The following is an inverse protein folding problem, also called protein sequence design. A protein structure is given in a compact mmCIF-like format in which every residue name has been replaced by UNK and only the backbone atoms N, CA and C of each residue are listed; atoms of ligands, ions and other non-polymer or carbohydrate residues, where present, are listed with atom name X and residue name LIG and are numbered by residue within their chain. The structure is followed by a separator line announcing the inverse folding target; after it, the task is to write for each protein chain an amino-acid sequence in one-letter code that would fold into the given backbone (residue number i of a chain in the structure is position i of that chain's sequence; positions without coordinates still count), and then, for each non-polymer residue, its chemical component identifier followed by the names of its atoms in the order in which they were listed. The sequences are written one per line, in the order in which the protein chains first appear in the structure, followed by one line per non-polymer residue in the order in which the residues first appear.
data_IF_727398657521
#
_entry.id   IF_727398657521
#
_cell.length_a   1.000
_cell.length_b   1.000
_cell.length_c   1.000
_cell.angle_alpha   90.00
_cell.angle_beta   90.00
_cell.angle_gamma   90.00
#
_symmetry.space_group_name_H-M   'P 1'
#
loop_
_entity.id
_entity.type
_entity.pdbx_description
1 polymer ?
#
# COMPACT_ATOMS: atom_id res chain seq x y z
N UNK A 1 -17.54 -64.71 -23.27
CA UNK A 1 -17.59 -64.09 -24.44
C UNK A 1 -18.36 -64.20 -25.17
N UNK A 2 -19.35 -63.67 -26.22
CA UNK A 2 -18.93 -62.53 -26.80
C UNK A 2 -19.06 -61.02 -26.24
N UNK A 3 -18.29 -60.04 -26.63
CA UNK A 3 -18.03 -59.02 -27.35
C UNK A 3 -19.02 -58.81 -28.00
N UNK A 4 -19.06 -57.29 -28.25
CA UNK A 4 -19.16 -56.41 -29.63
C UNK A 4 -19.44 -54.88 -28.95
N UNK A 5 -18.40 -54.41 -29.76
CA UNK A 5 -18.05 -52.26 -29.45
C UNK A 5 -18.95 -51.76 -29.88
N UNK A 6 -19.17 -50.42 -29.63
CA UNK A 6 -19.08 -49.42 -30.73
C UNK A 6 -19.78 -48.14 -29.53
N UNK A 7 -18.71 -47.01 -29.27
CA UNK A 7 -18.39 -45.92 -29.79
C UNK A 7 -19.33 -44.69 -30.41
N UNK A 8 -18.83 -43.48 -29.95
CA UNK A 8 -19.52 -42.16 -30.64
C UNK A 8 -19.53 -41.43 -29.23
N UNK A 9 -18.39 -41.06 -29.06
CA UNK A 9 -17.70 -39.47 -29.99
C UNK A 9 -18.67 -38.14 -29.44
N UNK A 10 -18.13 -37.91 -28.83
CA UNK A 10 -17.98 -36.25 -29.30
C UNK A 10 -18.55 -34.95 -28.38
N UNK A 11 -18.34 -34.22 -27.10
CA UNK A 11 -19.13 -32.56 -26.66
C UNK A 11 -18.31 -32.31 -25.64
N UNK A 12 -16.96 -31.40 -26.26
CA UNK A 12 -16.26 -30.48 -25.80
C UNK A 12 -17.15 -29.53 -24.67
N UNK A 13 -16.69 -29.35 -23.81
CA UNK A 13 -16.83 -27.97 -23.62
C UNK A 13 -15.55 -27.87 -21.96
N UNK A 14 -14.47 -27.45 -22.61
CA UNK A 14 -13.76 -26.61 -21.93
C UNK A 14 -14.72 -25.19 -21.73
N UNK A 15 -14.98 -24.76 -20.87
CA UNK A 15 -15.59 -23.32 -20.65
C UNK A 15 -13.54 -22.62 -20.06
N UNK A 16 -13.11 -22.35 -20.36
CA UNK A 16 -12.28 -21.77 -20.07
C UNK A 16 -12.04 -20.35 -19.22
N UNK A 17 -11.75 -20.63 -17.75
CA UNK A 17 -12.17 -19.30 -17.37
C UNK A 17 -10.59 -18.32 -17.31
N UNK A 18 -11.34 -17.90 -18.21
CA UNK A 18 -10.12 -16.48 -18.90
C UNK A 18 -9.97 -15.28 -18.50
N UNK A 19 -10.69 -15.02 -17.48
CA UNK A 19 -11.06 -13.42 -16.89
C UNK A 19 -10.23 -13.65 -15.47
N UNK A 20 -9.13 -13.61 -15.38
CA UNK A 20 -8.16 -13.31 -14.14
C UNK A 20 -7.34 -13.06 -14.26
N UNK A 21 -6.19 -12.92 -15.32
CA UNK A 21 -4.75 -12.47 -14.96
C UNK A 21 -4.53 -11.12 -15.28
N UNK A 22 -5.45 -10.13 -16.20
CA UNK A 22 -5.25 -8.85 -17.17
C UNK A 22 -5.21 -7.64 -16.03
N UNK A 23 -5.71 -7.59 -14.48
CA UNK A 23 -5.48 -6.21 -13.69
C UNK A 23 -5.01 -6.33 -12.64
N UNK A 24 -3.85 -7.33 -12.36
CA UNK A 24 -3.21 -7.05 -11.34
C UNK A 24 -2.29 -5.48 -11.54
N UNK A 25 -1.80 -5.39 -12.70
CA UNK A 25 -0.64 -3.97 -12.66
C UNK A 25 -2.04 -2.50 -12.70
N UNK A 26 -3.10 -3.12 -13.27
CA UNK A 26 -4.50 -2.12 -13.28
C UNK A 26 -5.01 -1.85 -11.34
N UNK A 27 -4.93 -2.90 -10.86
CA UNK A 27 -5.15 -2.37 -9.65
C UNK A 27 -4.11 -1.85 -8.74
N UNK A 28 -2.77 -2.62 -8.72
CA UNK A 28 -1.82 -1.74 -8.21
C UNK A 28 -1.53 -0.32 -8.52
N UNK A 29 -1.80 -0.18 -9.82
CA UNK A 29 -2.01 1.74 -10.21
C UNK A 29 -3.18 2.12 -9.35
N UNK A 30 -4.23 1.80 -9.42
CA UNK A 30 -5.10 2.36 -8.79
C UNK A 30 -5.23 2.17 -6.78
N UNK A 31 -4.91 1.08 -6.73
CA UNK A 31 -4.25 0.99 -5.28
C UNK A 31 -3.04 2.51 -5.25
N UNK A 32 -1.95 2.55 -6.19
CA UNK A 32 -1.33 3.47 -6.02
C UNK A 32 -1.95 5.14 -5.97
N UNK A 33 -2.85 4.98 -6.32
CA UNK A 33 -3.83 6.67 -6.58
C UNK A 33 -4.85 6.60 -5.66
N UNK A 34 -4.94 5.64 -4.90
CA UNK A 34 -5.74 5.58 -4.13
C UNK A 34 -5.33 6.02 -2.42
N UNK A 35 -4.33 5.17 -2.05
CA UNK A 35 -3.00 5.88 -1.15
C UNK A 35 -2.55 7.11 -1.01
N UNK A 36 -2.20 7.79 -2.71
CA UNK A 36 -2.01 9.14 -2.94
C UNK A 36 -2.83 10.09 -2.53
N UNK A 37 -4.01 9.61 -2.78
CA UNK A 37 -5.17 10.65 -2.45
C UNK A 37 -5.49 11.01 -0.80
N UNK A 38 -5.16 9.75 -0.20
CA UNK A 38 -4.65 9.36 1.41
C UNK A 38 -3.77 10.36 2.08
N UNK A 39 -2.60 10.02 1.26
CA UNK A 39 -1.53 10.50 1.44
C UNK A 39 -1.23 12.07 1.71
N UNK A 40 -1.78 12.53 0.75
CA UNK A 40 -2.10 13.89 0.32
C UNK A 40 -3.18 14.39 1.21
N UNK A 41 -3.83 13.83 1.83
CA UNK A 41 -4.50 14.79 3.03
C UNK A 41 -3.59 14.66 4.56
N UNK A 42 -2.74 14.24 4.72
CA UNK A 42 -1.83 14.49 5.74
C UNK A 42 -1.83 15.67 6.39
N UNK A 43 -1.72 16.94 5.79
CA UNK A 43 -1.40 18.05 5.82
C UNK A 43 -1.74 19.04 5.03
N UNK A 44 -2.05 19.98 5.82
CA UNK A 44 -3.73 20.97 5.07
C UNK A 44 -2.75 22.02 3.90
N UNK A 45 -3.32 22.15 3.06
CA UNK A 45 -2.35 23.02 1.98
C UNK A 45 -1.85 24.38 3.20
N UNK A 46 -0.55 24.51 2.95
CA UNK A 46 0.01 25.47 3.56
C UNK A 46 -0.52 26.91 2.84
N UNK A 47 -0.63 28.06 3.64
CA UNK A 47 -1.40 29.10 2.82
C UNK A 47 -0.11 29.69 1.59
N UNK A 48 -1.08 30.27 1.13
CA UNK A 48 -0.33 30.54 -0.24
C UNK A 48 0.68 31.94 -0.01
N UNK A 49 2.11 31.84 -0.16
CA UNK A 49 2.98 32.43 0.50
C UNK A 49 4.13 31.91 1.21
N UNK A 50 3.76 30.49 1.55
CA UNK A 50 4.45 29.67 2.80
C UNK A 50 4.75 28.77 1.71
N UNK A 51 5.66 27.63 2.39
CA UNK A 51 6.08 26.61 0.76
C UNK A 51 6.07 25.78 1.86
N UNK A 52 5.89 24.58 1.17
CA UNK A 52 5.28 23.29 1.56
C UNK A 52 5.41 21.85 0.99
N UNK A 53 5.75 20.65 1.45
CA UNK A 53 5.94 19.67 0.70
C UNK A 53 5.35 18.63 0.85
N UNK A 54 4.84 17.83 -0.18
CA UNK A 54 4.54 16.67 -0.18
C UNK A 54 5.15 15.19 -0.31
N UNK A 55 5.75 14.16 0.71
CA UNK A 55 6.10 12.91 0.63
C UNK A 55 5.64 12.04 0.22
N UNK A 56 6.49 11.30 -0.78
CA UNK A 56 5.56 9.94 -0.95
C UNK A 56 6.88 8.93 -1.57
N UNK A 57 7.68 7.93 -0.63
CA UNK A 57 7.61 6.97 -0.76
C UNK A 57 8.03 5.43 -0.84
N UNK A 58 7.94 5.64 -1.75
CA UNK A 58 7.99 3.53 -1.84
C UNK A 58 8.65 2.81 -2.52
N UNK A 59 8.86 1.60 -1.85
CA UNK A 59 10.15 0.86 -1.90
C UNK A 59 9.59 0.08 -3.10
N UNK A 60 11.03 -0.40 -3.96
CA UNK A 60 10.23 -1.47 -4.96
C UNK A 60 11.29 -2.80 -5.15
N UNK A 61 10.96 -3.66 -5.34
CA UNK A 61 12.07 -4.75 -6.10
C UNK A 61 11.93 -4.73 -7.56
N UNK A 62 13.18 -4.41 -8.05
CA UNK A 62 12.81 -3.98 -9.64
C UNK A 62 12.29 -2.52 -9.83
N UNK A 63 11.06 -3.33 -10.46
CA UNK A 63 9.92 -2.66 -11.42
C UNK A 63 8.96 -2.58 -10.69
N UNK A 64 9.00 -3.65 -9.59
CA UNK A 64 7.47 -3.98 -8.46
C UNK A 64 7.61 -2.97 -7.43
N UNK A 65 6.57 -1.93 -7.31
CA UNK A 65 6.57 -1.31 -5.93
C UNK A 65 6.16 -2.73 -4.83
N UNK A 66 6.83 -2.45 -3.72
CA UNK A 66 6.66 -3.52 -2.73
C UNK A 66 6.27 -3.33 -1.58
N UNK A 67 6.59 -2.22 -1.42
CA UNK A 67 5.91 -1.29 -0.10
C UNK A 67 5.80 0.19 -0.08
N UNK A 68 4.76 0.34 0.88
CA UNK A 68 4.69 2.08 0.68
C UNK A 68 3.82 3.10 1.76
N UNK A 69 2.81 3.83 1.33
CA UNK A 69 2.03 4.23 2.29
C UNK A 69 0.50 3.54 2.65
N UNK A 70 -0.09 3.08 0.83
CA UNK A 70 -1.31 2.48 0.84
C UNK A 70 -1.29 0.78 1.47
N UNK A 71 -0.30 -0.06 1.52
CA UNK A 71 0.07 -1.13 2.00
C UNK A 71 0.34 -1.10 3.63
N UNK A 72 0.74 0.54 4.67
CA UNK A 72 1.55 0.28 5.77
C UNK A 72 -0.17 0.82 6.46
N UNK A 73 -0.84 1.91 5.77
CA UNK A 73 -2.43 1.77 5.74
C UNK A 73 -3.17 0.73 6.18
N UNK A 74 -2.91 -0.33 5.82
CA UNK A 74 -3.79 -1.50 5.41
C UNK A 74 -3.27 -2.40 6.96
N UNK A 75 -1.83 -2.43 7.09
CA UNK A 75 -1.50 -3.18 7.66
C UNK A 75 -1.52 -2.42 9.52
N UNK A 76 -1.71 -1.38 9.68
CA UNK A 76 -2.23 -0.26 10.85
C UNK A 76 -3.96 -0.98 10.81
N UNK A 77 -4.60 -1.05 9.99
CA UNK A 77 -5.64 -1.02 9.53
C UNK A 77 -6.25 -2.67 10.01
N UNK A 78 -5.81 -3.58 9.70
CA UNK A 78 -5.58 -4.89 10.25
C UNK A 78 -5.19 -4.98 11.81
N UNK A 79 -3.73 -4.31 11.97
CA UNK A 79 -3.73 -4.01 13.76
C UNK A 79 -4.65 -3.40 14.41
N UNK A 80 -5.14 -2.45 14.30
CA UNK A 80 -6.45 -2.10 15.02
C UNK A 80 -7.61 -2.70 14.78
N UNK A 81 -7.90 -4.19 13.85
CA UNK A 81 -9.25 -4.20 14.01
C UNK A 81 -9.07 -5.78 14.14
N UNK A 82 -8.01 -6.45 13.83
CA UNK A 82 -7.79 -8.23 13.96
C UNK A 82 -8.71 -8.61 12.93
N UNK A 83 -8.83 -7.81 11.97
CA UNK A 83 -9.72 -8.42 10.78
C UNK A 83 -9.33 -7.74 9.30
N UNK A 84 -9.16 -8.27 8.13
CA UNK A 84 -8.83 -8.04 6.66
C UNK A 84 -10.39 -7.45 6.86
N UNK A 85 -11.59 -8.12 6.94
CA UNK A 85 -12.67 -7.73 6.70
C UNK A 85 -13.20 -6.06 7.14
N UNK A 86 -12.73 -5.92 8.29
CA UNK A 86 -12.93 -4.67 9.18
C UNK A 86 -12.29 -3.81 8.70
N UNK A 87 -10.86 -3.85 8.13
CA UNK A 87 -9.21 -2.97 7.73
C UNK A 87 -10.31 -2.47 5.72
N UNK A 88 -10.63 -3.12 5.37
CA UNK A 88 -11.44 -3.01 3.85
C UNK A 88 -12.59 -2.17 4.05
N UNK A 89 -13.41 -2.53 5.07
CA UNK A 89 -14.72 -1.71 5.17
C UNK A 89 -13.80 -0.22 5.70
N UNK A 90 -12.85 -0.02 6.30
CA UNK A 90 -12.33 1.32 6.73
C UNK A 90 -11.41 1.85 5.92
N UNK A 91 -11.25 1.20 4.92
CA UNK A 91 -10.01 1.61 3.81
C UNK A 91 -11.18 1.85 2.64
N UNK A 92 -12.70 2.33 2.71
CA UNK A 92 -13.52 2.18 1.56
C UNK A 92 -13.19 0.71 0.26
N UNK A 93 -12.34 0.04 0.33
CA UNK A 93 -12.28 -1.12 -0.49
C UNK A 93 -13.02 -2.15 0.01
N UNK A 94 -12.76 -3.20 -1.72
CA UNK A 94 -14.16 -4.42 -1.01
C UNK A 94 -12.78 -5.79 -0.33
N UNK A 95 -13.08 -6.51 0.23
CA UNK A 95 -12.52 -7.63 1.20
C UNK A 95 -11.76 -7.85 0.02
N UNK A 96 -11.97 -8.47 -1.51
CA UNK A 96 -11.24 -9.34 -1.91
C UNK A 96 -10.01 -8.54 -2.52
N UNK A 97 -10.52 -7.49 -2.66
CA UNK A 97 -9.19 -6.13 -2.92
C UNK A 97 -7.84 -6.10 -1.70
N UNK A 98 -7.95 -6.16 -0.39
CA UNK A 98 -7.81 -5.97 0.70
C UNK A 98 -6.90 -7.44 0.98
N UNK A 99 -7.82 -8.68 0.80
CA UNK A 99 -6.81 -9.97 0.71
C UNK A 99 -6.00 -10.09 -0.70
N UNK A 100 -6.15 -9.66 -1.29
CA UNK A 100 -5.12 -9.73 -2.61
C UNK A 100 -4.06 -9.28 -2.12
N UNK A 101 -4.27 -8.35 -1.39
CA UNK A 101 -2.93 -7.21 -1.03
C UNK A 101 -2.47 -8.10 -0.22
N UNK A 102 -3.44 -8.47 1.21
CA UNK A 102 -2.68 -9.77 1.95
C UNK A 102 -1.32 -10.51 1.53
N UNK A 103 -2.34 -11.20 0.44
CA UNK A 103 -1.34 -12.08 -0.08
C UNK A 103 -0.35 -12.10 -0.61
N UNK A 104 -0.10 -10.70 -2.03
CA UNK A 104 0.75 -10.02 -2.14
C UNK A 104 2.04 -9.63 -1.27
N UNK A 105 1.71 -8.75 -0.15
CA UNK A 105 2.90 -8.54 0.66
C UNK A 105 3.11 -10.31 1.61
N UNK A 106 2.26 -10.89 1.55
CA UNK A 106 2.78 -11.87 2.05
C UNK A 106 4.02 -13.34 1.24
N UNK A 107 4.00 -12.87 0.06
CA UNK A 107 4.74 -13.56 -0.99
C UNK A 107 5.83 -12.69 -0.82
N UNK A 108 5.92 -11.41 -1.36
CA UNK A 108 7.18 -10.88 -2.04
C UNK A 108 7.81 -10.26 -0.82
N UNK A 109 7.80 -10.81 0.43
CA UNK A 109 8.66 -10.83 1.52
C UNK A 109 9.28 -11.92 2.13
N UNK A 110 10.31 -12.06 2.79
CA UNK A 110 10.79 -13.18 3.13
C UNK A 110 10.09 -13.75 4.29
N UNK A 111 9.20 -13.10 4.97
CA UNK A 111 8.40 -13.87 6.16
C UNK A 111 6.87 -13.81 6.33
N UNK A 112 6.18 -14.06 6.10
CA UNK A 112 4.58 -13.71 6.13
C UNK A 112 4.11 -11.86 6.97
N UNK A 113 3.55 -11.26 6.78
CA UNK A 113 3.19 -9.81 6.97
C UNK A 113 2.19 -10.13 8.16
N UNK A 114 1.12 -11.32 7.54
CA UNK A 114 0.01 -11.67 8.15
C UNK A 114 -0.60 -12.67 8.32
N UNK A 115 -0.65 -13.20 9.53
CA UNK A 115 -0.71 -14.81 10.03
C UNK A 115 -3.05 -14.41 10.11
N UNK A 116 -3.55 -15.66 9.60
CA UNK A 116 -4.86 -15.49 9.63
C UNK A 116 -5.25 -16.66 10.66
N UNK A 117 -5.95 -16.47 11.91
CA UNK A 117 -6.46 -17.50 12.48
C UNK A 117 -8.28 -18.32 11.57
N UNK A 118 -8.08 -19.16 11.31
CA UNK A 118 -9.45 -19.49 11.20
C UNK A 118 -10.14 -20.22 12.21
N UNK A 119 -10.82 -18.90 12.25
CA UNK A 119 -12.05 -18.78 14.23
C UNK A 119 -13.01 -20.28 13.48
N UNK A 120 -13.34 -20.87 14.16
CA UNK A 120 -14.95 -21.61 14.65
C UNK A 120 -15.93 -20.28 14.91
N UNK A 121 -17.49 -20.37 15.68
CA UNK A 121 -18.51 -19.81 16.03
C UNK A 121 -17.84 -18.16 16.40
N UNK A 122 -16.68 -17.70 16.71
CA UNK A 122 -16.27 -16.80 16.77
C UNK A 122 -15.45 -15.53 15.79
N UNK A 123 -15.52 -16.38 14.64
CA UNK A 123 -15.24 -15.79 13.68
C UNK A 123 -13.57 -15.46 13.42
N UNK A 124 -13.07 -16.18 12.02
CA UNK A 124 -11.86 -15.77 11.80
C UNK A 124 -10.87 -14.34 11.98
N UNK A 125 -9.77 -14.17 12.49
CA UNK A 125 -8.90 -13.03 12.75
C UNK A 125 -7.93 -12.87 11.72
N UNK A 126 -7.17 -11.86 11.90
CA UNK A 126 -6.15 -11.13 11.57
C UNK A 126 -5.12 -11.00 11.99
N UNK A 127 -3.87 -11.00 12.23
CA UNK A 127 -2.63 -10.23 12.83
C UNK A 127 -1.55 -10.49 12.02
N UNK A 128 -0.65 -8.94 12.54
CA UNK A 128 0.53 -8.60 12.30
C UNK A 128 1.63 -9.68 12.76
N UNK A 129 2.29 -10.08 11.78
CA UNK A 129 3.28 -10.82 12.40
C UNK A 129 4.42 -9.76 12.92
N UNK A 130 5.64 -10.47 13.95
CA UNK A 130 6.83 -9.26 14.59
C UNK A 130 7.44 -8.78 13.48
N UNK A 131 7.97 -9.67 12.33
CA UNK A 131 8.28 -9.22 10.78
C UNK A 131 7.30 -7.65 10.30
N UNK A 132 6.09 -7.88 9.94
CA UNK A 132 5.74 -6.77 9.75
C UNK A 132 5.84 -5.95 10.95
N UNK A 133 5.44 -5.80 12.00
CA UNK A 133 5.63 -5.29 13.13
C UNK A 133 7.25 -4.07 12.93
N UNK A 134 8.24 -4.83 12.83
CA UNK A 134 9.21 -4.19 12.69
C UNK A 134 9.93 -3.77 11.30
N UNK A 135 8.99 -4.08 10.21
CA UNK A 135 9.19 -3.35 8.96
C UNK A 135 8.39 -2.04 9.28
N UNK A 136 7.12 -1.53 9.56
CA UNK A 136 6.66 -1.04 9.58
C UNK A 136 6.99 0.15 10.34
N UNK A 137 8.01 -0.32 11.91
CA UNK A 137 8.99 0.72 12.38
C UNK A 137 10.04 0.94 11.72
N UNK A 138 10.28 0.58 11.03
CA UNK A 138 11.50 1.20 10.07
C UNK A 138 11.05 2.08 9.26
N UNK A 139 9.92 1.74 8.26
CA UNK A 139 9.29 2.76 7.56
C UNK A 139 9.17 3.99 7.84
N UNK A 140 8.39 3.53 9.31
CA UNK A 140 8.04 5.11 9.95
C UNK A 140 9.28 5.95 10.37
N UNK A 141 10.30 5.14 10.81
CA UNK A 141 11.67 6.03 10.62
C UNK A 141 11.83 6.58 9.81
N UNK A 142 12.02 5.61 8.54
CA UNK A 142 12.70 6.27 7.31
C UNK A 142 12.02 7.72 6.95
N UNK A 143 10.57 7.89 6.93
CA UNK A 143 9.73 8.59 6.63
C UNK A 143 9.70 10.10 7.76
N UNK A 144 10.04 10.09 8.82
CA UNK A 144 10.38 10.37 10.00
C UNK A 144 11.60 11.27 9.83
N UNK A 145 12.63 10.99 9.26
CA UNK A 145 13.92 11.15 8.70
C UNK A 145 14.17 12.35 7.74
N UNK A 146 13.41 11.48 6.96
CA UNK A 146 12.98 12.28 5.41
C UNK A 146 12.24 13.59 5.55
N UNK A 147 11.30 13.93 6.32
CA UNK A 147 10.82 14.45 6.86
C UNK A 147 11.60 16.18 7.52
N UNK A 148 12.45 15.05 8.29
CA UNK A 148 13.09 16.01 9.15
C UNK A 148 13.95 17.07 8.69
N UNK A 149 14.75 16.33 7.20
CA UNK A 149 15.49 16.79 6.71
C UNK A 149 14.48 17.92 5.52
N UNK A 150 13.58 18.00 5.38
CA UNK A 150 12.46 18.78 4.34
C UNK A 150 12.38 19.57 4.72
N UNK A 151 11.85 19.67 6.20
CA UNK A 151 11.69 20.77 6.98
C UNK A 151 12.73 21.85 7.48
N UNK A 152 13.94 21.19 7.24
CA UNK A 152 15.38 22.17 7.10
C UNK A 152 15.21 22.69 6.23
N UNK A 153 14.84 22.49 4.87
CA UNK A 153 14.89 22.88 3.54
C UNK A 153 13.70 23.87 3.22
N UNK A 154 12.60 23.49 4.05
CA UNK A 154 11.10 24.68 3.38
C UNK A 154 11.62 26.20 3.76
N UNK A 155 12.57 26.26 4.93
CA UNK A 155 12.27 28.19 4.66
C UNK A 155 13.25 28.34 3.69
N UNK A 156 14.10 27.80 2.73
CA UNK A 156 14.89 28.45 1.93
C UNK A 156 14.09 28.79 1.05
N UNK A 157 12.72 27.82 0.43
CA UNK A 157 12.25 27.72 -0.68
C UNK A 157 11.14 29.20 -0.51
N UNK A 158 11.30 29.73 1.05
CA UNK A 158 10.59 31.05 1.34
C UNK A 158 10.61 32.10 0.45
N UNK A 159 12.16 32.11 0.40
CA UNK A 159 13.14 32.88 0.11
C UNK A 159 12.68 33.34 -1.42
N UNK A 160 11.97 32.54 -2.21
CA UNK A 160 12.54 31.70 -3.94
C UNK A 160 10.73 31.89 -4.13
N UNK A 161 9.11 32.30 -2.99
CA UNK A 161 8.33 32.47 -3.46
C UNK A 161 7.95 33.66 -3.28
N UNK A 162 7.00 34.39 -4.18
CA UNK A 162 6.40 35.90 -4.44
C UNK A 162 6.29 36.77 -3.19
N UNK A 163 5.93 35.57 -2.61
CA UNK A 163 4.69 36.47 -1.14
C UNK A 163 6.11 36.27 0.17
N UNK A 164 7.48 35.37 0.14
CA UNK A 164 7.82 35.14 1.50
C UNK A 164 8.61 36.61 1.83
N UNK A 165 9.01 36.58 3.42
CA UNK A 165 9.60 37.34 3.53
C UNK A 165 11.39 36.85 3.39
N UNK A 166 11.93 37.81 2.76
CA UNK A 166 13.54 37.35 2.11
C UNK A 166 13.92 37.30 3.08
N UNK A 167 14.54 35.93 3.69
CA UNK A 167 15.82 36.00 4.76
C UNK A 167 17.08 35.86 3.53
N UNK A 168 17.91 36.74 3.91
CA UNK A 168 19.37 36.77 2.73
C UNK A 168 19.79 35.21 2.71
N UNK A 169 19.87 34.60 1.90
CA UNK A 169 20.92 33.02 2.09
C UNK A 169 22.27 33.58 2.01
N UNK A 170 22.81 35.14 2.26
CA UNK A 170 24.35 35.45 2.55
C UNK A 170 24.48 35.89 4.34
N UNK A 171 23.07 35.87 4.82
CA UNK A 171 23.60 35.67 6.44
C UNK A 171 24.03 34.29 7.13
N UNK A 172 23.70 33.46 6.60
CA UNK A 172 24.35 32.59 7.30
C UNK A 172 25.68 31.38 6.69
N UNK A 173 26.54 32.34 6.77
CA UNK A 173 28.02 32.24 6.18
C UNK A 173 28.85 32.80 6.54
N UNK A 174 28.89 33.95 7.50
CA UNK A 174 29.05 35.27 8.26
C UNK A 174 29.73 34.59 9.31
#
# INVERSE_FOLDING_TARGET
MPVERRQGKAGKASVALTVGARNADALARELLAAAEALEAASKPPAPVGEASYDVRVRIRDGDTPVFGPGRLTLLRAIEATGSISAAARRMGMSYRRAWLLVEAMNHEFREPLVTRHIGGVSGGGAQLTPFAQNLMAHYDTLIKEIRLLLDAHVPIFDAYLKGGKAVDPDEAEA
#
